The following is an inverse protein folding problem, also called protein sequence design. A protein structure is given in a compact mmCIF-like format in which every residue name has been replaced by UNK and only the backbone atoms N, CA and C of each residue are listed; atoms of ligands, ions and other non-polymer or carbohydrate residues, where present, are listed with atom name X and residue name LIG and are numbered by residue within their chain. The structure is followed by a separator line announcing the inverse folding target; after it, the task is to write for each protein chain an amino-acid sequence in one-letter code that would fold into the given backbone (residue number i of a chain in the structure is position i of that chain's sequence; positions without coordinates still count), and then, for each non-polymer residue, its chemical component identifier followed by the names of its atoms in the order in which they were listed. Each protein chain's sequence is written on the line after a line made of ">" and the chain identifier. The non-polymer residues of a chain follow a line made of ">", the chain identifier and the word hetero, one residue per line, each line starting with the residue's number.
data_IF_183663835419
#
_entry.id   IF_183663835419
#
_cell.length_a   1.000
_cell.length_b   1.000
_cell.length_c   1.000
_cell.angle_alpha   90.00
_cell.angle_beta   90.00
_cell.angle_gamma   90.00
#
_symmetry.space_group_name_H-M   'P 1'
#
loop_
_entity.id
_entity.type
_entity.pdbx_description
1 polymer ?
#
# COMPACT_ATOMS: atom_id res chain seq x y z
N UNK A 1 15.04 9.50 22.06
CA UNK A 1 14.71 7.95 21.10
C UNK A 1 15.35 8.55 19.74
N UNK A 2 16.44 7.81 19.06
CA UNK A 2 16.93 8.38 17.92
C UNK A 2 15.90 8.64 16.84
N UNK A 3 15.63 9.47 15.70
CA UNK A 3 14.34 9.66 15.16
C UNK A 3 14.43 7.76 13.96
N UNK A 4 13.48 7.49 13.86
CA UNK A 4 13.58 6.47 12.74
C UNK A 4 14.13 6.96 11.53
N UNK A 5 15.47 6.45 11.06
CA UNK A 5 15.51 6.66 9.40
C UNK A 5 15.48 5.44 8.56
N UNK A 6 14.78 6.33 7.38
CA UNK A 6 14.11 4.74 5.90
C UNK A 6 15.16 5.54 5.10
N UNK A 7 15.82 4.26 4.85
CA UNK A 7 16.69 4.83 3.69
C UNK A 7 16.42 4.86 2.37
N UNK A 8 16.32 5.54 1.04
CA UNK A 8 15.76 5.71 -0.14
C UNK A 8 16.34 4.52 -0.67
N UNK A 9 15.79 3.26 -0.99
CA UNK A 9 15.76 1.90 -1.71
C UNK A 9 15.44 2.24 -3.12
N UNK A 10 16.21 2.63 -3.98
CA UNK A 10 15.81 2.54 -5.56
C UNK A 10 15.38 1.39 -6.17
N UNK A 11 14.02 1.68 -6.75
CA UNK A 11 13.24 0.60 -7.06
C UNK A 11 14.23 0.13 -8.46
N UNK A 12 14.22 -0.82 -8.23
CA UNK A 12 15.04 -1.92 -9.58
C UNK A 12 13.94 -3.31 -9.99
N UNK A 13 13.74 -2.77 -11.66
CA UNK A 13 12.17 -3.69 -12.16
C UNK A 13 13.07 -4.41 -13.13
N UNK A 14 12.68 -5.36 -13.73
CA UNK A 14 13.01 -6.09 -14.84
C UNK A 14 12.59 -5.16 -15.89
N UNK A 15 12.67 -5.12 -17.32
CA UNK A 15 12.23 -4.78 -17.90
C UNK A 15 11.69 -3.07 -18.65
N UNK A 16 11.96 -2.23 -17.64
CA UNK A 16 11.53 -0.80 -17.78
C UNK A 16 9.99 -0.77 -17.09
N UNK A 17 9.62 -1.83 -16.19
CA UNK A 17 8.30 -1.42 -15.51
C UNK A 17 8.18 -0.53 -14.59
N UNK A 18 7.14 -0.16 -15.08
CA UNK A 18 6.40 1.17 -14.37
C UNK A 18 5.35 0.75 -13.27
N UNK A 19 5.66 0.53 -12.21
CA UNK A 19 4.84 0.57 -11.25
C UNK A 19 4.85 1.42 -10.17
N UNK A 20 3.45 1.58 -9.84
CA UNK A 20 2.64 2.50 -8.90
C UNK A 20 1.73 1.56 -8.11
N UNK A 21 1.77 1.94 -6.32
CA UNK A 21 1.21 1.54 -5.92
C UNK A 21 -0.05 2.74 -5.30
N UNK A 22 -1.64 2.14 -5.38
CA UNK A 22 -2.37 2.74 -4.43
C UNK A 22 -2.15 2.74 -3.11
N UNK A 23 -2.32 3.66 -2.23
CA UNK A 23 -2.14 3.25 -0.60
C UNK A 23 -3.30 4.46 -0.46
N UNK A 24 -2.82 4.54 1.73
CA UNK A 24 -4.43 4.59 2.37
C UNK A 24 -5.08 3.58 2.94
N UNK A 25 -5.84 4.09 3.85
CA UNK A 25 -6.86 3.47 4.70
C UNK A 25 -7.74 2.67 4.11
N UNK A 26 -8.73 1.55 4.78
CA UNK A 26 -9.80 0.87 4.15
C UNK A 26 -10.79 2.38 4.55
N UNK A 27 -11.50 2.12 3.69
CA UNK A 27 -12.70 3.19 3.11
C UNK A 27 -11.98 4.49 2.07
N UNK A 28 -10.93 4.24 2.34
CA UNK A 28 -9.82 5.54 1.50
C UNK A 28 -10.73 5.53 -0.11
N UNK A 29 -10.94 4.41 -0.90
CA UNK A 29 -11.52 4.22 -2.27
C UNK A 29 -10.57 3.26 -3.50
N UNK A 30 -9.42 2.93 -2.79
CA UNK A 30 -8.12 2.27 -3.51
C UNK A 30 -9.00 1.32 -4.94
N UNK A 31 -9.87 0.22 -4.03
CA UNK A 31 -10.70 -0.68 -4.79
C UNK A 31 -11.31 -0.29 -6.13
N UNK A 32 -11.90 0.75 -5.72
CA UNK A 32 -13.32 1.63 -6.36
C UNK A 32 -12.75 2.26 -7.73
N UNK A 33 -11.29 2.92 -7.31
CA UNK A 33 -10.29 3.86 -8.24
C UNK A 33 -10.17 2.77 -9.33
N UNK A 34 -8.90 1.54 -8.62
CA UNK A 34 -8.53 0.35 -9.31
C UNK A 34 -9.14 -0.32 -10.16
N UNK A 35 -10.52 -0.35 -9.90
CA UNK A 35 -11.40 -1.18 -10.77
C UNK A 35 -11.95 -0.59 -11.73
N UNK A 36 -12.11 0.89 -11.87
CA UNK A 36 -12.22 1.60 -12.42
C UNK A 36 -11.65 1.95 -13.89
N UNK A 37 -9.96 2.37 -13.53
CA UNK A 37 -8.51 2.46 -13.98
C UNK A 37 -8.95 1.10 -15.03
N UNK A 38 -8.46 0.02 -14.50
CA UNK A 38 -8.44 -1.41 -15.16
C UNK A 38 -9.54 -1.35 -15.87
N UNK A 39 -10.91 -0.85 -16.24
CA UNK A 39 -11.90 -0.99 -17.08
C UNK A 39 -11.44 -0.02 -18.12
N UNK A 40 -11.04 1.19 -18.24
CA UNK A 40 -10.68 2.37 -19.14
C UNK A 40 -9.45 2.22 -19.73
N UNK A 41 -8.88 1.30 -19.00
CA UNK A 41 -6.70 0.44 -19.59
C UNK A 41 -6.86 -0.54 -19.61
N UNK A 42 -7.85 -1.38 -19.87
CA UNK A 42 -7.12 -3.04 -20.02
C UNK A 42 -5.80 -3.60 -20.02
N UNK A 43 -5.16 -2.80 -20.86
CA UNK A 43 -3.64 -2.86 -21.11
C UNK A 43 -2.92 -2.77 -19.74
N UNK A 44 -3.66 -2.37 -19.12
CA UNK A 44 -2.33 -2.23 -17.63
C UNK A 44 -2.35 -3.51 -16.60
N UNK A 45 -1.93 -3.90 -16.46
CA UNK A 45 -2.08 -4.78 -14.90
C UNK A 45 -2.10 -4.16 -13.74
N UNK A 46 -3.74 -4.25 -13.15
CA UNK A 46 -4.05 -4.03 -11.99
C UNK A 46 -3.67 -5.28 -11.11
N UNK A 47 -3.39 -5.00 -9.91
CA UNK A 47 -3.14 -6.36 -8.83
C UNK A 47 -3.31 -6.16 -7.40
N UNK A 48 -3.60 -6.73 -6.54
CA UNK A 48 -2.94 -6.82 -5.04
C UNK A 48 -1.58 -7.17 -4.97
N UNK A 49 -1.01 -6.33 -4.35
CA UNK A 49 0.57 -6.79 -3.97
C UNK A 49 1.07 -8.38 -3.62
N UNK A 50 0.03 -9.10 -3.17
CA UNK A 50 0.06 -10.77 -2.55
C UNK A 50 -0.78 -10.78 -3.61
N UNK A 51 -0.63 -12.34 -3.54
CA UNK A 51 -1.37 -13.77 -4.48
C UNK A 51 -2.51 -13.67 -3.63
N UNK A 52 -3.38 -14.06 -4.07
CA UNK A 52 -4.91 -14.11 -4.01
C UNK A 52 -5.13 -15.27 -2.83
N UNK A 53 -4.48 -16.22 -3.05
CA UNK A 53 -4.13 -17.51 -1.59
C UNK A 53 -3.99 -16.61 -0.47
N UNK A 54 -3.13 -15.80 -0.34
CA UNK A 54 -2.58 -15.09 0.65
C UNK A 54 -4.02 -14.38 1.34
N UNK A 55 -4.81 -13.58 0.48
CA UNK A 55 -6.57 -13.09 0.61
C UNK A 55 -7.60 -14.11 1.41
N UNK A 56 -7.12 -15.41 0.55
CA UNK A 56 -8.40 -16.20 0.95
C UNK A 56 -8.28 -17.32 1.54
N UNK A 57 -7.23 -17.39 2.30
CA UNK A 57 -6.66 -18.31 3.00
C UNK A 57 -7.35 -17.85 5.07
N UNK A 58 -8.56 -17.56 4.82
CA UNK A 58 -9.10 -17.15 6.07
C UNK A 58 -8.39 -17.40 7.61
N UNK A 59 -8.02 -18.59 8.11
CA UNK A 59 -7.49 -18.88 8.76
C UNK A 59 -6.39 -18.29 9.10
N UNK A 60 -5.11 -18.46 8.15
CA UNK A 60 -3.80 -17.91 8.07
C UNK A 60 -4.12 -16.47 8.27
N UNK A 61 -5.21 -15.76 7.44
CA UNK A 61 -4.98 -14.50 7.48
C UNK A 61 -5.56 -14.09 8.60
N UNK A 62 -6.16 -14.36 9.53
CA UNK A 62 -6.51 -14.00 10.49
C UNK A 62 -5.24 -14.56 11.72
N UNK A 63 -4.54 -15.28 11.43
CA UNK A 63 -3.89 -15.58 12.63
C UNK A 63 -2.75 -14.75 12.57
N UNK A 64 -2.19 -14.38 11.20
CA UNK A 64 -1.25 -13.13 10.73
C UNK A 64 -1.31 -11.64 11.40
N UNK A 65 -2.90 -11.53 10.89
CA UNK A 65 -3.11 -9.95 11.45
C UNK A 65 -3.76 -9.70 13.01
N UNK A 66 -4.04 -10.79 13.79
CA UNK A 66 -4.52 -11.37 15.02
C UNK A 66 -3.66 -11.96 16.34
N UNK A 67 -3.11 -12.84 15.79
CA UNK A 67 -2.89 -13.95 16.94
C UNK A 67 -1.18 -13.71 16.62
N UNK A 68 -0.45 -13.25 15.11
CA UNK A 68 0.77 -14.01 15.32
C UNK A 68 1.92 -12.18 15.99
N UNK A 69 3.29 -12.01 16.26
CA UNK A 69 3.80 -11.14 16.42
C UNK A 69 3.75 -10.53 15.20
N UNK A 70 3.99 -9.09 15.24
CA UNK A 70 4.28 -8.05 14.25
C UNK A 70 5.18 -7.82 13.23
N UNK A 71 6.00 -8.74 13.47
CA UNK A 71 7.50 -9.16 12.40
C UNK A 71 6.98 -10.25 11.61
N UNK A 72 6.68 -11.57 12.29
CA UNK A 72 5.90 -12.82 11.27
C UNK A 72 5.01 -12.24 10.53
N UNK A 73 3.72 -11.58 10.42
CA UNK A 73 3.08 -10.70 10.49
C UNK A 73 3.80 -10.43 8.72
N UNK A 74 4.27 -9.40 9.28
CA UNK A 74 5.24 -8.37 8.03
C UNK A 74 6.15 -9.38 6.82
N UNK A 75 6.94 -10.25 7.41
CA UNK A 75 7.73 -11.18 6.75
C UNK A 75 6.74 -12.31 5.81
N UNK A 76 5.41 -12.36 6.58
CA UNK A 76 4.21 -13.17 5.25
C UNK A 76 3.84 -12.54 4.40
N UNK A 77 3.90 -11.43 4.49
CA UNK A 77 3.46 -10.50 3.35
C UNK A 77 4.06 -10.08 2.43
N UNK A 78 5.56 -9.74 2.61
CA UNK A 78 6.78 -10.15 1.99
C UNK A 78 7.58 -11.14 1.43
N UNK A 79 6.91 -12.14 1.78
CA UNK A 79 6.79 -13.42 1.49
C UNK A 79 6.04 -13.76 -0.31
N UNK A 80 4.58 -13.36 0.52
CA UNK A 80 3.68 -12.70 -1.06
C UNK A 80 4.28 -11.80 -1.83
N UNK A 81 4.69 -10.63 -1.33
CA UNK A 81 5.56 -9.77 -2.54
C UNK A 81 6.53 -10.42 -3.59
N UNK A 82 7.17 -11.48 -2.92
CA UNK A 82 8.07 -12.12 -3.97
C UNK A 82 7.32 -12.78 -4.98
N UNK A 83 6.41 -13.71 -4.71
CA UNK A 83 5.64 -14.47 -4.90
C UNK A 83 4.90 -13.73 -6.46
N UNK A 84 3.95 -12.58 -6.23
CA UNK A 84 3.57 -11.59 -6.77
C UNK A 84 4.40 -11.17 -8.10
N UNK A 85 6.13 -11.10 -7.92
CA UNK A 85 6.92 -10.41 -8.64
C UNK A 85 7.51 -11.56 -9.35
N UNK A 86 7.48 -13.15 -9.05
CA UNK A 86 8.02 -13.92 -9.37
C UNK A 86 6.75 -14.32 -10.18
N UNK A 87 5.33 -13.93 -10.40
CA UNK A 87 4.32 -14.21 -11.58
C UNK A 87 3.79 -13.20 -12.39
N UNK A 88 4.92 -12.67 -12.09
CA UNK A 88 4.51 -11.05 -13.04
C UNK A 88 4.40 -11.27 -14.27
N UNK A 89 3.52 -11.38 -14.99
CA UNK A 89 3.38 -11.24 -16.85
C UNK A 89 4.30 -10.28 -17.46
N UNK A 90 5.22 -10.63 -17.99
CA UNK A 90 6.27 -9.77 -18.83
C UNK A 90 6.00 -8.65 -19.72
N UNK A 91 4.88 -8.98 -20.34
CA UNK A 91 3.87 -8.14 -21.07
C UNK A 91 3.53 -6.84 -20.51
N UNK A 92 3.24 -6.46 -19.51
CA UNK A 92 3.05 -5.54 -19.26
C UNK A 92 3.90 -4.37 -18.79
N UNK A 93 4.05 -3.09 -19.57
CA UNK A 93 5.16 -2.35 -19.07
C UNK A 93 4.77 -1.16 -18.11
N UNK A 94 3.21 -1.64 -17.38
CA UNK A 94 2.71 -1.05 -15.86
C UNK A 94 2.41 -1.98 -15.65
N UNK A 95 2.34 -1.47 -13.97
CA UNK A 95 1.47 -2.38 -12.97
C UNK A 95 1.14 -1.33 -11.60
N UNK A 96 -0.53 -1.37 -11.74
CA UNK A 96 -0.63 -0.81 -10.51
C UNK A 96 -1.39 -1.59 -9.70
N UNK A 97 -1.05 -1.08 -8.11
CA UNK A 97 -1.17 -2.25 -7.26
C UNK A 97 -2.15 -1.32 -6.43
N UNK A 98 -3.10 -2.58 -5.55
CA UNK A 98 -3.61 -2.19 -4.58
C UNK A 98 -2.90 -2.20 -3.20
N UNK A 99 -2.29 -1.40 -3.06
CA UNK A 99 -1.26 -1.20 -2.10
C UNK A 99 0.03 -1.72 -2.54
N UNK A 100 0.93 -2.04 -1.30
CA UNK A 100 2.42 -2.50 -1.83
C UNK A 100 3.08 -3.32 -0.73
N UNK A 101 4.22 -2.98 -0.77
CA UNK A 101 5.26 -3.68 0.35
C UNK A 101 5.28 -2.57 1.19
N UNK A 102 5.25 -1.27 1.01
CA UNK A 102 4.96 -0.06 1.95
C UNK A 102 3.94 -0.28 2.76
N UNK A 103 2.46 -0.55 2.63
CA UNK A 103 1.53 -0.89 3.33
C UNK A 103 1.54 -2.03 4.70
N UNK A 104 2.58 -2.93 4.51
CA UNK A 104 3.29 -3.76 5.09
C UNK A 104 3.96 -2.71 6.15
N UNK A 105 4.60 -2.31 6.04
CA UNK A 105 5.46 -2.29 6.55
C UNK A 105 5.05 -0.34 7.50
N UNK A 106 3.84 0.59 6.81
CA UNK A 106 3.36 1.17 7.45
C UNK A 106 2.47 0.64 8.93
N UNK A 107 1.57 -0.85 8.47
CA UNK A 107 0.99 -1.68 9.51
C UNK A 107 1.90 -2.21 10.24
N UNK A 108 3.44 -2.50 10.63
CA UNK A 108 4.36 -2.93 11.56
C UNK A 108 4.67 -1.59 12.22
N UNK A 109 5.03 -0.27 12.04
CA UNK A 109 5.56 0.80 12.33
C UNK A 109 4.26 1.38 13.47
N UNK A 110 2.84 1.23 12.49
CA UNK A 110 1.88 1.43 13.74
C UNK A 110 1.51 0.92 14.67
N UNK A 111 2.37 -1.16 14.77
CA UNK A 111 2.05 -1.36 16.25
C UNK A 111 3.08 -1.72 17.00
N UNK A 112 4.39 -1.73 16.21
CA UNK A 112 5.79 -1.91 17.00
C UNK A 112 6.66 -1.80 15.78
N UNK A 113 7.55 -0.41 15.81
CA UNK A 113 8.43 0.79 15.04
C UNK A 113 9.28 -0.44 15.51
N UNK A 114 9.56 -1.07 16.65
CA UNK A 114 11.29 -1.68 16.75
C UNK A 114 11.21 -2.65 15.65
N UNK A 115 10.12 -3.29 14.83
CA UNK A 115 10.36 -4.21 13.84
C UNK A 115 11.12 -3.50 12.33
N UNK A 116 10.98 -2.24 12.22
CA UNK A 116 11.49 -1.33 11.05
C UNK A 116 12.68 -1.47 10.55
N UNK A 117 13.55 -1.48 11.02
CA UNK A 117 15.25 -1.50 11.13
C UNK A 117 15.40 -3.01 10.05
N UNK A 118 14.64 -4.03 11.10
CA UNK A 118 14.54 -5.38 10.48
C UNK A 118 14.49 -5.89 9.80
N UNK A 119 12.67 -5.13 8.97
CA UNK A 119 12.17 -5.06 7.73
C UNK A 119 12.82 -4.63 6.34
N UNK A 120 13.90 -3.35 6.99
CA UNK A 120 14.30 -2.71 6.19
C UNK A 120 15.49 -3.31 5.56
N UNK A 121 15.93 -4.10 6.53
CA UNK A 121 17.45 -5.19 6.16
C UNK A 121 16.69 -6.16 5.37
N UNK A 122 15.60 -6.60 5.49
CA UNK A 122 14.89 -7.99 4.91
C UNK A 122 14.80 -7.74 3.59
N UNK A 123 13.94 -6.15 3.28
CA UNK A 123 13.73 -5.75 1.85
C UNK A 123 14.76 -5.02 1.04
N UNK A 124 15.92 -5.26 1.55
CA UNK A 124 17.25 -4.68 1.08
C UNK A 124 17.76 -5.81 0.19
N UNK A 125 17.72 -6.57 1.09
CA UNK A 125 18.29 -8.04 0.54
C UNK A 125 17.41 -8.55 -0.45
N UNK A 126 16.19 -8.62 -0.64
CA UNK A 126 15.43 -9.43 -1.63
C UNK A 126 14.63 -7.87 -2.63
N UNK A 127 15.29 -6.61 -2.63
CA UNK A 127 15.00 -5.74 -3.49
C UNK A 127 14.71 -5.80 -4.89
N UNK A 128 15.67 -6.93 -5.48
CA UNK A 128 15.65 -7.31 -6.98
C UNK A 128 14.57 -8.44 -6.61
N UNK A 129 13.86 -8.92 -6.26
CA UNK A 129 12.77 -9.79 -5.99
C UNK A 129 11.35 -9.39 -5.69
N UNK A 130 11.62 -8.33 -5.34
CA UNK A 130 9.82 -7.48 -5.07
C UNK A 130 9.90 -5.95 -6.16
N UNK A 131 8.52 -5.97 -6.19
CA UNK A 131 8.01 -4.64 -6.57
C UNK A 131 8.12 -3.48 -5.95
N UNK A 132 9.02 -2.52 -6.03
CA UNK A 132 9.14 -1.28 -4.99
C UNK A 132 8.39 -0.05 -6.19
N UNK A 133 7.49 0.54 -5.80
CA UNK A 133 7.26 1.55 -6.59
C UNK A 133 7.89 2.28 -7.08
N UNK A 134 7.75 2.70 -8.31
CA UNK A 134 8.10 4.15 -9.36
C UNK A 134 7.48 5.68 -8.35
N UNK A 135 5.74 5.04 -8.08
CA UNK A 135 5.23 6.34 -7.44
C UNK A 135 4.59 5.67 -6.52
N UNK A 136 4.28 5.94 -5.64
CA UNK A 136 3.10 6.03 -4.62
C UNK A 136 2.24 6.93 -4.12
N UNK A 137 0.88 6.84 -4.67
CA UNK A 137 -0.15 7.66 -4.06
C UNK A 137 -1.24 7.66 -3.22
N UNK A 138 -0.89 8.04 -2.23
CA UNK A 138 -2.06 7.89 -1.15
C UNK A 138 -3.59 8.33 -0.99
N UNK A 139 -4.05 7.91 -1.39
CA UNK A 139 -5.76 8.23 -0.95
C UNK A 139 -5.94 8.93 0.47
N UNK A 140 -5.76 10.36 0.34
CA UNK A 140 -5.92 10.68 2.27
C UNK A 140 -7.12 10.82 2.56
N UNK A 141 -7.73 9.99 3.20
CA UNK A 141 -8.73 10.40 3.99
C UNK A 141 -8.55 10.93 5.53
N UNK A 142 -9.78 11.56 5.85
CA UNK A 142 -9.55 11.47 7.31
C UNK A 142 -10.07 10.21 7.70
N UNK A 143 -10.01 10.09 9.35
CA UNK A 143 -10.32 9.06 9.95
C UNK A 143 -12.20 9.29 9.99
N UNK A 144 -12.65 9.97 9.89
CA UNK A 144 -14.02 10.07 10.12
C UNK A 144 -14.61 9.63 8.54
N UNK A 145 -14.05 10.31 7.47
CA UNK A 145 -14.23 9.75 6.26
C UNK A 145 -14.08 8.75 6.37
N UNK A 146 -13.03 7.74 6.43
CA UNK A 146 -12.31 6.53 6.27
C UNK A 146 -13.54 5.20 6.81
N UNK A 147 -13.68 5.82 7.94
CA UNK A 147 -15.13 5.02 9.05
C UNK A 147 -16.29 5.21 8.57
N UNK A 148 -16.73 6.13 8.00
CA UNK A 148 -18.05 6.46 7.63
C UNK A 148 -18.77 5.69 5.97
N UNK A 149 -17.51 5.15 5.41
CA UNK A 149 -17.05 4.39 4.20
C UNK A 149 -17.25 2.86 4.17
N UNK A 150 -16.32 3.11 5.27
CA UNK A 150 -16.13 1.43 5.72
C UNK A 150 -17.13 0.94 6.70
N UNK A 151 -18.28 1.51 7.64
CA UNK A 151 -18.70 1.19 8.14
C UNK A 151 -20.78 0.65 6.91
N UNK A 152 -20.56 1.25 6.30
CA UNK A 152 -21.20 1.02 4.96
C UNK A 152 -20.87 -0.37 4.23
N UNK A 153 -19.99 -1.15 4.44
CA UNK A 153 -19.18 -2.53 4.27
C UNK A 153 -19.66 -3.35 5.15
N UNK A 154 -19.24 -3.26 6.53
CA UNK A 154 -19.59 -4.26 7.72
C UNK A 154 -20.66 -3.46 8.76
N UNK A 155 -20.90 -4.37 9.96
CA UNK A 155 -21.74 -3.97 10.63
C UNK A 155 -21.18 -3.35 11.59
N UNK A 156 -21.24 -1.82 11.83
CA UNK A 156 -20.55 -0.55 12.70
C UNK A 156 -19.88 -1.38 14.02
N UNK A 157 -18.63 -1.30 14.27
CA UNK A 157 -18.48 -1.28 15.24
C UNK A 157 -17.83 0.00 16.05
N UNK A 158 -17.62 0.38 17.35
CA UNK A 158 -17.12 2.32 17.48
C UNK A 158 -15.12 1.47 17.52
N UNK A 159 -15.12 2.43 16.80
CA UNK A 159 -13.51 2.28 16.71
C UNK A 159 -12.59 2.87 18.56
N UNK A 160 -12.13 2.21 18.66
CA UNK A 160 -11.57 3.23 20.10
C UNK A 160 -10.22 3.51 19.77
N UNK A 161 -9.76 4.94 20.74
CA UNK A 161 -8.43 5.13 20.32
C UNK A 161 -7.23 4.48 20.45
N UNK A 162 -7.06 3.34 20.40
CA UNK A 162 -5.92 2.30 19.34
C UNK A 162 -5.85 2.44 18.14
N UNK A 163 -7.39 2.21 17.49
CA UNK A 163 -7.48 2.44 16.43
C UNK A 163 -7.15 3.28 15.51
N UNK A 164 -7.55 4.64 16.23
CA UNK A 164 -6.95 6.16 15.76
C UNK A 164 -5.87 6.69 15.62
N UNK A 165 -5.11 5.75 16.79
CA UNK A 165 -3.70 6.05 16.94
C UNK A 165 -2.82 5.46 16.07
N UNK A 166 -3.29 4.21 15.53
CA UNK A 166 -2.34 3.38 14.69
C UNK A 166 -2.63 3.52 13.12
N UNK A 167 -4.24 4.48 13.30
CA UNK A 167 -4.33 4.99 12.20
C UNK A 167 -3.71 6.28 11.63
N UNK A 168 -3.68 6.74 12.87
CA UNK A 168 -2.43 8.42 12.02
C UNK A 168 -1.13 8.04 12.13
N UNK A 169 -0.43 6.97 12.92
CA UNK A 169 1.11 6.26 12.66
C UNK A 169 0.83 6.39 11.21
N UNK A 170 0.12 5.14 10.67
CA UNK A 170 -0.15 4.62 9.33
C UNK A 170 0.06 5.45 8.35
N UNK A 171 -0.92 6.96 8.54
CA UNK A 171 -0.54 8.42 7.63
C UNK A 171 1.17 8.42 7.67
N UNK A 172 1.28 8.76 9.21
CA UNK A 172 2.59 9.19 9.15
C UNK A 172 4.11 8.67 8.67
N UNK A 173 3.54 7.15 8.96
CA UNK A 173 4.79 6.44 7.96
C UNK A 173 4.90 6.98 6.59
N UNK A 174 3.60 7.52 5.63
CA UNK A 174 3.87 8.05 4.40
C UNK A 174 4.28 8.94 4.05
N UNK A 175 4.70 9.77 5.55
CA UNK A 175 5.08 11.36 5.59
C UNK A 175 7.02 10.75 5.27
N UNK A 176 6.85 9.84 6.08
CA UNK A 176 8.36 9.59 6.51
C UNK A 176 9.24 9.12 5.57
N UNK A 177 8.40 8.02 4.22
CA UNK A 177 8.64 8.10 3.02
C UNK A 177 9.19 8.95 2.33
N UNK A 178 7.92 9.84 2.39
CA UNK A 178 8.46 11.13 1.41
C UNK A 178 9.65 12.02 1.70
N UNK A 179 9.72 11.87 2.90
CA UNK A 179 10.94 13.07 3.67
C UNK A 179 12.40 11.78 3.24
N UNK A 180 12.07 10.81 3.40
CA UNK A 180 13.32 10.01 2.41
C UNK A 180 13.54 9.65 1.57
N UNK A 181 12.58 10.66 0.48
CA UNK A 181 12.76 10.88 -0.90
C UNK A 181 11.90 10.18 -2.23
N UNK A 182 11.26 9.10 -1.53
CA UNK A 182 10.57 8.37 -2.28
C UNK A 182 9.07 9.14 -3.08
N UNK A 183 8.79 8.81 -3.88
CA UNK A 183 7.99 9.43 -5.11
C UNK A 183 6.45 9.27 -3.98
N UNK A 184 5.94 9.88 -3.78
CA UNK A 184 4.82 10.30 -2.55
C UNK A 184 3.88 11.45 -3.42
N UNK A 185 2.85 11.10 -3.81
CA UNK A 185 1.79 12.14 -4.00
C UNK A 185 0.46 11.76 -2.87
N UNK A 186 0.05 12.68 -2.71
CA UNK A 186 -1.44 12.62 -1.89
C UNK A 186 -2.17 13.22 -2.47
N UNK A 187 -3.74 12.37 -2.40
CA UNK A 187 -4.88 12.96 -2.87
C UNK A 187 -6.10 13.19 -1.72
N UNK A 188 -6.11 14.16 -1.44
CA UNK A 188 -7.06 14.42 -0.62
C UNK A 188 -8.27 14.10 -0.85
N UNK A 189 -8.73 12.93 -0.87
CA UNK A 189 -10.47 12.19 -0.75
C UNK A 189 -11.68 12.43 -0.03
N UNK A 190 -11.56 13.75 1.14
CA UNK A 190 -12.80 13.95 2.32
C UNK A 190 -13.53 14.15 1.29
N UNK A 191 -13.57 15.57 0.80
CA UNK A 191 -14.94 16.55 0.34
C UNK A 191 -15.46 16.26 -1.04
N UNK A 192 -14.32 14.91 -1.97
CA UNK A 192 -14.26 14.29 -3.15
C UNK A 192 -15.43 12.91 -3.66
N UNK A 193 -15.93 13.15 -4.56
CA UNK A 193 -16.53 12.38 -5.23
C UNK A 193 -15.32 11.32 -6.07
N UNK A 194 -16.16 10.00 -6.38
CA UNK A 194 -15.51 9.03 -6.70
C UNK A 194 -14.76 9.46 -8.61
N UNK A 195 -15.18 10.46 -9.06
CA UNK A 195 -15.16 11.05 -10.52
C UNK A 195 -13.93 11.69 -10.16
N UNK A 196 -13.84 13.20 -8.96
CA UNK A 196 -12.89 13.65 -9.32
C UNK A 196 -11.64 13.09 -8.66
N UNK A 197 -11.61 12.27 -7.86
CA UNK A 197 -10.47 11.61 -7.12
C UNK A 197 -9.92 10.92 -8.36
N UNK A 198 -10.70 10.26 -9.36
CA UNK A 198 -10.34 9.41 -10.66
C UNK A 198 -10.19 10.48 -11.45
N UNK A 199 -10.17 11.66 -11.64
CA UNK A 199 -9.84 12.53 -12.95
C UNK A 199 -8.38 13.07 -12.12
N UNK A 200 -8.01 13.69 -10.73
CA UNK A 200 -6.69 13.71 -10.24
C UNK A 200 -5.57 12.79 -10.55
N UNK A 201 -6.08 11.53 -9.85
CA UNK A 201 -5.33 10.30 -9.76
C UNK A 201 -4.84 9.80 -11.78
N UNK A 202 -5.46 10.20 -12.46
CA UNK A 202 -5.21 10.27 -13.91
C UNK A 202 -4.29 11.40 -14.45
N UNK A 203 -4.18 12.44 -13.63
CA UNK A 203 -3.41 13.79 -14.21
C UNK A 203 -2.06 13.57 -13.58
N UNK A 204 -2.09 12.89 -12.42
CA UNK A 204 -1.01 12.29 -11.39
C UNK A 204 -0.20 11.47 -12.53
N UNK A 205 -0.91 10.35 -12.75
CA UNK A 205 -0.23 9.24 -13.72
C UNK A 205 0.64 9.35 -14.89
N UNK A 206 -0.53 10.20 -15.48
CA UNK A 206 0.10 10.88 -16.93
C UNK A 206 1.24 11.70 -17.34
N UNK A 207 1.54 12.47 -15.86
CA UNK A 207 2.95 13.14 -15.91
C UNK A 207 3.67 12.62 -15.21
N UNK A 208 3.60 11.99 -14.36
CA UNK A 208 4.79 11.04 -13.65
C UNK A 208 5.29 9.80 -14.50
N UNK A 209 4.16 8.89 -15.51
CA UNK A 209 4.39 7.86 -15.81
C UNK A 209 5.33 8.32 -18.04
N UNK A 210 5.81 9.42 -17.85
CA UNK A 210 6.59 9.58 -19.20
C UNK A 210 8.21 9.51 -19.02
#
# INVERSE_FOLDING_TARGET
>A
MSKLEIPFIQPTHPNDVFVCSIEGCNGAGKTTLLNRYKKDYPDTECRLCVPDVFQTAKDMKRFMLFESSQLCSALYYLAGAVEVFNSHNKSFSKVLFDRSTWSTFAAAYAKDETTIPILLNCLNAIKQQVFLPNLIIVLDASFETAKARSSKKSSGGEFDKDEIEAFMKKRNFYNLLKDAGYPILFIDVNDKNAEEVYSEFLKILNRDCR
#
